data_IF_925197340314
#
_entry.id   IF_925197340314
#
_cell.length_a   1.000
_cell.length_b   1.000
_cell.length_c   1.000
_cell.angle_alpha   90.00
_cell.angle_beta   90.00
_cell.angle_gamma   90.00
#
_symmetry.space_group_name_H-M   'P 1'
#
loop_
_entity.id
_entity.type
_entity.pdbx_description
1 polymer ?
#
# COMPACT_ATOMS: atom_id res chain seq x y z
N UNK A 1 -0.01 3.42 8.85
CA UNK A 1 0.78 2.22 8.82
C UNK A 1 0.92 1.84 7.13
N UNK A 2 -0.28 1.61 6.74
CA UNK A 2 -1.07 0.65 5.36
C UNK A 2 -0.01 1.56 4.04
N UNK A 3 -0.25 2.83 4.41
CA UNK A 3 0.22 3.82 3.08
C UNK A 3 1.91 3.89 3.50
N UNK A 4 2.64 3.47 4.71
CA UNK A 4 4.12 3.87 4.40
C UNK A 4 4.37 1.99 4.41
N UNK A 5 3.78 0.77 5.01
CA UNK A 5 3.97 0.02 4.38
C UNK A 5 4.27 -0.12 3.03
N UNK A 6 3.09 0.26 1.69
CA UNK A 6 2.87 0.14 0.54
C UNK A 6 4.04 1.14 -0.03
N UNK A 7 4.78 1.97 0.27
CA UNK A 7 5.41 2.62 0.12
C UNK A 7 6.80 2.02 0.34
N UNK A 8 7.28 1.83 1.11
CA UNK A 8 8.37 0.41 1.56
C UNK A 8 8.42 -0.75 0.76
N UNK A 9 7.38 -1.20 0.36
CA UNK A 9 7.11 -2.74 -0.93
C UNK A 9 7.70 -2.12 -1.57
N UNK A 10 6.98 -0.48 -2.44
CA UNK A 10 7.62 -0.17 -3.41
C UNK A 10 8.97 -0.26 -3.75
N UNK A 11 9.23 0.72 -2.94
CA UNK A 11 10.94 1.13 -2.87
C UNK A 11 11.76 -0.23 -2.78
N UNK A 12 11.45 -1.05 -1.65
CA UNK A 12 12.31 -2.61 -2.30
C UNK A 12 11.81 -3.19 -3.03
N UNK A 13 10.88 -3.29 -4.41
CA UNK A 13 10.55 -3.62 -5.46
C UNK A 13 11.48 -2.96 -6.39
N UNK A 14 11.20 -1.65 -6.29
CA UNK A 14 12.15 -1.34 -7.57
C UNK A 14 13.86 -1.74 -6.82
N UNK A 15 14.53 -1.92 -6.23
CA UNK A 15 15.56 -2.18 -6.06
C UNK A 15 16.00 -3.64 -6.28
N UNK A 16 15.05 -4.83 -6.32
CA UNK A 16 15.10 -5.94 -6.57
C UNK A 16 14.73 -5.90 -8.21
N UNK A 17 14.14 -5.21 -8.80
CA UNK A 17 13.80 -5.21 -10.66
C UNK A 17 14.69 -4.81 -11.18
N UNK A 18 15.88 -3.93 -10.17
CA UNK A 18 17.38 -3.87 -10.96
C UNK A 18 18.32 -4.84 -10.84
N UNK A 19 18.19 -5.48 -9.64
CA UNK A 19 19.19 -6.42 -8.76
C UNK A 19 18.78 -7.78 -9.48
N UNK A 20 18.11 -8.95 -9.34
CA UNK A 20 17.94 -10.21 -10.08
C UNK A 20 16.53 -10.99 -9.66
N UNK A 21 15.68 -10.34 -9.22
CA UNK A 21 14.34 -10.79 -8.92
C UNK A 21 12.90 -11.08 -8.90
N UNK A 22 12.66 -11.11 -10.41
CA UNK A 22 11.49 -10.10 -10.87
C UNK A 22 9.89 -11.06 -10.33
N UNK A 23 10.20 -11.97 -10.11
CA UNK A 23 9.13 -12.57 -9.26
C UNK A 23 8.72 -11.76 -7.50
N UNK A 24 9.83 -11.94 -6.76
CA UNK A 24 9.61 -10.91 -5.87
C UNK A 24 9.62 -9.74 -5.95
N UNK A 25 9.96 -9.06 -6.71
CA UNK A 25 9.60 -7.34 -7.07
C UNK A 25 7.72 -7.55 -7.43
N UNK A 26 7.23 -8.34 -8.20
CA UNK A 26 5.79 -8.52 -8.60
C UNK A 26 5.27 -8.67 -7.32
N UNK A 27 5.62 -9.88 -6.27
CA UNK A 27 5.44 -9.74 -4.91
C UNK A 27 4.93 -8.88 -4.51
N UNK A 28 5.86 -8.10 -4.06
CA UNK A 28 5.91 -6.80 -2.95
C UNK A 28 5.24 -5.26 -4.09
N UNK A 29 4.77 -5.33 -5.45
CA UNK A 29 4.24 -4.37 -6.04
C UNK A 29 2.66 -4.88 -5.79
N UNK A 30 2.18 -6.18 -6.09
CA UNK A 30 0.86 -6.56 -5.51
C UNK A 30 0.63 -6.60 -4.44
N UNK A 31 1.49 -6.33 -3.39
CA UNK A 31 1.47 -6.12 -1.77
C UNK A 31 0.87 -4.67 -1.30
N UNK A 32 1.63 -3.68 -2.37
CA UNK A 32 2.17 -2.51 -2.23
C UNK A 32 0.73 -1.88 -2.70
N UNK A 33 -0.10 -2.39 -3.91
CA UNK A 33 -1.34 -1.98 -4.44
C UNK A 33 -2.29 -2.27 -3.26
N UNK A 34 -2.46 -3.13 -2.60
CA UNK A 34 -3.05 -3.41 -1.92
C UNK A 34 -3.18 -2.92 -0.60
N UNK A 35 -2.33 -2.89 -0.07
CA UNK A 35 -1.77 -1.79 1.01
C UNK A 35 -2.18 -0.24 1.03
N UNK A 36 -2.05 0.15 -0.48
CA UNK A 36 -2.34 1.54 -0.83
C UNK A 36 -4.17 1.37 -0.97
N UNK A 37 -4.81 0.58 -1.43
CA UNK A 37 -6.50 0.26 -1.10
C UNK A 37 -6.70 0.39 -0.07
N UNK A 38 -6.32 -0.31 0.99
CA UNK A 38 -6.80 -0.40 2.26
C UNK A 38 -6.45 1.14 3.13
N UNK A 39 -5.26 1.59 2.66
CA UNK A 39 -5.00 2.82 2.96
C UNK A 39 -5.97 4.35 2.42
N UNK A 40 -5.98 4.19 0.90
CA UNK A 40 -7.18 4.99 0.76
C UNK A 40 -8.90 4.78 1.54
N UNK A 41 -9.36 3.40 1.44
CA UNK A 41 -10.50 2.80 2.31
C UNK A 41 -10.47 3.61 3.91
N UNK A 42 -9.49 3.29 4.62
CA UNK A 42 -9.32 4.04 5.79
C UNK A 42 -8.98 5.51 6.33
N UNK A 43 -8.58 5.82 5.10
CA UNK A 43 -8.98 7.94 5.20
C UNK A 43 -10.37 7.89 4.86
N UNK A 44 -11.01 7.38 4.15
CA UNK A 44 -12.32 7.71 3.69
C UNK A 44 -13.03 7.61 4.94
N UNK A 45 -13.19 6.15 5.72
CA UNK A 45 -13.94 6.07 7.08
C UNK A 45 -13.32 6.64 8.15
N UNK A 46 -12.17 7.25 8.22
CA UNK A 46 -11.66 8.28 9.18
C UNK A 46 -12.54 9.73 8.90
N UNK A 47 -12.80 10.22 7.34
CA UNK A 47 -13.60 11.43 6.90
C UNK A 47 -14.85 11.10 7.82
N UNK A 48 -15.55 9.84 7.19
CA UNK A 48 -16.73 9.65 7.43
C UNK A 48 -16.90 9.93 9.21
N UNK A 49 -16.57 8.92 9.82
CA UNK A 49 -16.35 9.13 11.45
C UNK A 49 -16.00 10.86 12.18
N UNK A 50 -15.54 11.17 11.49
CA UNK A 50 -15.14 13.09 11.80
C UNK A 50 -16.31 13.87 11.32
N UNK A 51 -16.87 13.39 10.51
CA UNK A 51 -18.20 14.17 9.85
C UNK A 51 -19.78 13.48 10.54
N UNK A 52 -19.36 12.62 11.66
CA UNK A 52 -20.57 11.81 11.97
C UNK A 52 -21.54 11.19 11.08
N UNK A 53 -20.79 10.16 9.57
CA UNK A 53 -21.71 9.66 8.57
C UNK A 53 -21.12 8.35 8.72
N UNK A 54 -20.34 8.11 9.24
CA UNK A 54 -20.10 6.36 9.78
C UNK A 54 -21.24 5.66 10.41
N UNK A 55 -22.11 4.84 9.68
CA UNK A 55 -22.91 4.00 10.70
C UNK A 55 -22.21 2.53 11.09
#
# INVERSE_FOLDING_TARGET
>A
FSRLAALGATSVADDLDATASPERAGDLTTRALRLSQMAADLVQCGRLWRGDRLD
#
